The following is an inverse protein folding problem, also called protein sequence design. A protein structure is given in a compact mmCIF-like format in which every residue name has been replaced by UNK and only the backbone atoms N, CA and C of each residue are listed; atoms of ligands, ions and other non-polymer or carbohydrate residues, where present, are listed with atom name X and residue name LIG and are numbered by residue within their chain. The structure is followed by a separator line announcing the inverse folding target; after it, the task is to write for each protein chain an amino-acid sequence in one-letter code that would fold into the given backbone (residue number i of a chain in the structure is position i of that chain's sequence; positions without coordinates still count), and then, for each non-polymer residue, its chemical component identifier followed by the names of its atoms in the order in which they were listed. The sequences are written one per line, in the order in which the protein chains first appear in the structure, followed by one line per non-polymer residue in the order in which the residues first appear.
data_IF_806447529260
#
_entry.id   IF_806447529260
#
_cell.length_a   1.000
_cell.length_b   1.000
_cell.length_c   1.000
_cell.angle_alpha   90.00
_cell.angle_beta   90.00
_cell.angle_gamma   90.00
#
_symmetry.space_group_name_H-M   'P 1'
#
loop_
_entity.id
_entity.type
_entity.pdbx_description
1 polymer ?
#
# COMPACT_ATOMS: atom_id res chain seq x y z
N UNK A 1 25.94 4.74 7.96
CA UNK A 1 24.73 5.46 8.28
C UNK A 1 23.56 5.04 7.06
N UNK A 2 23.19 3.80 6.85
CA UNK A 2 22.48 3.44 6.17
C UNK A 2 20.94 4.08 5.89
N UNK A 3 20.64 4.35 6.91
CA UNK A 3 18.85 4.80 7.02
C UNK A 3 19.06 6.59 5.99
N UNK A 4 20.03 7.43 6.32
CA UNK A 4 19.96 8.49 5.69
C UNK A 4 20.28 8.08 3.97
N UNK A 5 20.49 7.57 3.48
CA UNK A 5 20.61 7.03 2.32
C UNK A 5 19.32 6.57 1.83
N UNK A 6 18.66 5.76 2.37
CA UNK A 6 17.30 5.06 2.23
C UNK A 6 16.48 6.10 1.93
N UNK A 7 16.71 6.96 3.05
CA UNK A 7 15.10 8.25 3.05
C UNK A 7 15.58 9.26 1.62
N UNK A 8 16.95 9.40 1.42
CA UNK A 8 17.09 10.20 -0.03
C UNK A 8 16.48 9.10 -0.82
N UNK A 9 16.92 7.60 -1.32
CA UNK A 9 16.56 6.82 -2.08
C UNK A 9 14.98 6.79 -2.11
N UNK A 10 14.44 6.57 -1.01
CA UNK A 10 12.67 6.73 -0.94
C UNK A 10 11.90 8.47 -1.01
N UNK A 11 12.82 9.59 -1.22
CA UNK A 11 12.16 10.13 -1.84
C UNK A 11 12.47 10.46 -2.84
N UNK A 12 12.96 10.30 -3.62
CA UNK A 12 13.74 10.42 -5.06
C UNK A 12 12.56 9.32 -5.81
N UNK A 13 12.13 8.22 -5.23
CA UNK A 13 11.32 7.65 -5.92
C UNK A 13 9.92 8.28 -5.46
N UNK A 14 9.55 8.80 -4.22
CA UNK A 14 8.55 9.54 -4.17
C UNK A 14 7.83 10.39 -5.24
N UNK A 15 9.06 11.07 -5.45
CA UNK A 15 8.73 12.66 -6.28
C UNK A 15 8.88 12.05 -7.51
N UNK A 16 9.11 10.92 -8.22
CA UNK A 16 8.60 10.24 -9.37
C UNK A 16 7.39 9.34 -9.50
N UNK A 17 7.36 8.44 -8.86
CA UNK A 17 5.96 8.28 -8.35
C UNK A 17 4.71 9.26 -8.36
N UNK A 18 4.49 10.14 -7.62
CA UNK A 18 3.66 11.51 -7.37
C UNK A 18 3.63 11.79 -8.97
N UNK A 19 4.67 12.28 -9.80
CA UNK A 19 4.66 13.42 -11.04
C UNK A 19 4.27 12.02 -11.95
N UNK A 20 4.53 10.73 -11.86
CA UNK A 20 3.47 9.62 -13.16
C UNK A 20 2.08 9.15 -12.37
N UNK A 21 1.97 8.98 -11.20
CA UNK A 21 0.86 8.25 -10.86
C UNK A 21 0.01 9.58 -9.99
N UNK A 22 0.47 10.31 -10.11
CA UNK A 22 -0.24 11.20 -9.16
C UNK A 22 -0.36 10.75 -7.55
N UNK A 23 0.14 10.02 -6.81
CA UNK A 23 -0.40 9.07 -5.74
C UNK A 23 0.93 9.73 -4.96
N UNK A 24 0.69 10.50 -3.59
CA UNK A 24 1.21 10.63 -2.61
C UNK A 24 1.75 9.41 -2.12
N UNK A 25 3.07 9.41 -1.28
CA UNK A 25 3.68 8.17 -0.59
C UNK A 25 4.12 8.57 0.58
N UNK A 26 4.36 7.54 1.51
CA UNK A 26 5.07 8.16 2.37
C UNK A 26 6.45 7.78 2.67
N UNK A 27 7.77 9.16 2.84
CA UNK A 27 9.20 8.72 2.38
C UNK A 27 9.68 8.29 3.92
N UNK A 28 8.83 8.58 4.79
CA UNK A 28 9.67 8.24 6.05
C UNK A 28 9.15 7.08 6.60
N UNK A 29 8.19 6.63 6.61
CA UNK A 29 7.98 4.76 6.95
C UNK A 29 8.28 4.01 5.48
N UNK A 30 8.41 4.51 4.26
CA UNK A 30 9.50 3.61 3.53
C UNK A 30 10.51 3.79 3.55
N UNK A 31 11.55 4.65 4.17
CA UNK A 31 12.67 4.72 4.66
C UNK A 31 12.47 3.53 5.75
N UNK A 32 12.06 3.42 6.97
CA UNK A 32 12.10 3.28 8.39
C UNK A 32 11.18 1.26 8.22
N UNK A 33 10.41 0.78 6.76
CA UNK A 33 9.59 -0.56 6.89
C UNK A 33 10.06 -1.13 6.24
N UNK A 34 10.80 -2.43 5.88
CA UNK A 34 11.29 -2.97 4.74
C UNK A 34 10.03 -3.77 4.27
N UNK A 35 8.72 -4.09 4.35
CA UNK A 35 7.46 -4.39 3.82
C UNK A 35 7.14 -2.88 3.04
N UNK A 36 6.82 -2.53 3.55
CA UNK A 36 6.14 -1.03 2.93
C UNK A 36 7.42 -0.47 2.03
N UNK A 37 8.78 -0.48 2.19
CA UNK A 37 9.46 -0.35 1.18
C UNK A 37 9.35 -1.05 -0.11
N UNK A 38 9.24 -2.78 0.40
CA UNK A 38 9.06 -3.83 -1.14
C UNK A 38 7.77 -3.93 -1.62
N UNK A 39 6.75 -3.11 -1.04
CA UNK A 39 5.16 -2.89 -1.41
C UNK A 39 5.48 -1.74 -2.75
N UNK A 40 6.24 -1.02 -1.91
CA UNK A 40 6.54 0.46 -2.89
C UNK A 40 7.36 0.01 -4.11
N UNK A 41 8.50 -0.41 -4.11
CA UNK A 41 9.19 -1.47 -5.03
C UNK A 41 8.97 -2.13 -6.37
N UNK A 42 7.94 -2.61 -5.27
CA UNK A 42 6.59 -3.63 -6.16
C UNK A 42 5.71 -2.91 -7.25
N UNK A 43 5.35 -1.78 -6.63
CA UNK A 43 4.34 -0.89 -7.26
C UNK A 43 4.69 -0.02 -8.50
N UNK A 44 6.67 0.53 -8.18
CA UNK A 44 7.40 0.73 -8.94
C UNK A 44 7.54 0.46 -10.30
N UNK A 45 8.15 -0.52 -10.07
CA UNK A 45 8.01 -1.84 -11.36
C UNK A 45 6.64 -2.55 -11.75
N UNK A 46 5.49 -2.17 -11.23
CA UNK A 46 4.06 -2.61 -12.12
C UNK A 46 3.98 -1.35 -13.19
N UNK A 47 4.36 0.24 -12.54
CA UNK A 47 3.97 1.20 -13.00
C UNK A 47 4.97 1.37 -14.63
N UNK A 48 6.23 0.71 -14.17
CA UNK A 48 7.12 0.95 -15.09
C UNK A 48 6.62 -0.26 -16.34
N UNK A 49 6.15 -1.52 -15.66
CA UNK A 49 5.66 -2.22 -16.98
C UNK A 49 4.07 -2.21 -17.77
N UNK A 50 3.43 -1.86 -17.21
CA UNK A 50 1.93 -0.69 -17.54
C UNK A 50 2.19 0.57 -18.46
N UNK A 51 2.82 1.85 -17.37
CA UNK A 51 2.63 3.45 -17.89
C UNK A 51 4.07 3.34 -18.88
N UNK A 52 5.28 2.49 -19.13
CA UNK A 52 6.48 2.64 -19.87
C UNK A 52 7.30 3.02 -18.82
N UNK A 53 6.84 3.76 -17.05
CA UNK A 53 7.71 4.20 -17.02
C UNK A 53 9.43 3.80 -16.35
N UNK A 54 10.02 3.50 -17.43
CA UNK A 54 11.68 2.82 -17.14
C UNK A 54 12.45 4.03 -16.29
N UNK A 55 12.29 5.06 -16.08
CA UNK A 55 12.69 5.95 -14.99
C UNK A 55 12.55 5.62 -13.98
N UNK A 56 11.27 4.48 -13.21
CA UNK A 56 11.26 3.99 -12.01
C UNK A 56 12.31 2.87 -11.27
N UNK A 57 12.28 2.29 -12.41
CA UNK A 57 13.49 1.17 -11.85
C UNK A 57 14.83 0.96 -11.46
N UNK A 58 15.64 2.15 -11.60
CA UNK A 58 17.04 2.41 -11.38
C UNK A 58 16.58 3.11 -9.72
N UNK A 59 15.13 3.66 -9.42
CA UNK A 59 14.73 4.47 -7.97
C UNK A 59 14.59 2.99 -7.14
N UNK A 60 13.76 2.28 -8.09
CA UNK A 60 13.33 1.02 -7.17
C UNK A 60 14.44 -0.24 -6.93
N UNK A 61 15.36 -0.20 -7.67
CA UNK A 61 17.01 -1.12 -7.20
C UNK A 61 17.50 0.02 -6.23
N UNK A 62 17.65 0.86 -6.13
CA UNK A 62 18.27 1.85 -5.31
C UNK A 62 17.95 1.29 -3.73
N UNK A 63 16.70 1.37 -3.68
CA UNK A 63 15.37 1.24 -2.33
C UNK A 63 15.86 -0.36 -2.00
N UNK A 64 15.85 -0.78 -2.60
CA UNK A 64 15.91 -2.30 -2.52
C UNK A 64 17.29 -2.89 -2.06
N UNK A 65 18.00 -2.10 -2.87
CA UNK A 65 19.59 -2.29 -1.93
C UNK A 65 20.09 -1.41 -1.05
N UNK A 66 19.62 -0.61 -0.83
CA UNK A 66 20.05 0.36 0.77
C UNK A 66 19.07 -0.45 1.49
N UNK A 67 17.81 -0.70 1.50
CA UNK A 67 16.96 -1.15 2.30
C UNK A 67 17.45 -3.07 2.59
N UNK A 68 18.41 -3.75 1.98
CA UNK A 68 17.95 -4.95 1.66
C UNK A 68 17.11 -5.97 1.84
N UNK A 69 16.43 -5.24 0.95
CA UNK A 69 15.29 -6.32 0.53
C UNK A 69 15.21 -7.43 0.13
N UNK A 70 15.78 -8.34 0.30
CA UNK A 70 16.12 -9.61 0.24
C UNK A 70 14.91 -10.02 -0.16
N UNK A 71 14.92 -10.57 -1.47
CA UNK A 71 13.40 -10.91 -2.61
C UNK A 71 13.07 -12.01 -2.08
N UNK A 72 11.95 -12.49 -0.70
CA UNK A 72 11.27 -13.63 -1.68
C UNK A 72 9.78 -13.52 -2.94
N UNK A 73 10.77 -13.81 -3.96
CA UNK A 73 10.14 -13.94 -5.39
C UNK A 73 8.65 -14.66 -4.57
N UNK A 74 7.17 -13.39 -4.65
CA UNK A 74 6.39 -13.58 -4.84
C UNK A 74 4.81 -12.57 -5.22
N UNK A 75 4.77 -13.04 -6.62
CA UNK A 75 3.87 -12.38 -7.34
C UNK A 75 3.16 -11.30 -7.38
N UNK A 76 2.93 -10.00 -8.29
CA UNK A 76 2.14 -8.96 -8.15
C UNK A 76 0.94 -9.78 -8.12
N UNK A 77 0.03 -9.20 -7.07
CA UNK A 77 -1.56 -9.07 -7.09
C UNK A 77 -1.70 -7.07 -7.21
N UNK A 78 -2.35 -7.14 -8.38
CA UNK A 78 -3.00 -6.10 -9.18
C UNK A 78 -3.36 -5.65 -7.92
N UNK A 79 -3.89 -4.21 -8.38
CA UNK A 79 -4.94 -3.84 -7.47
C UNK A 79 -5.98 -4.65 -7.80
N UNK A 80 -7.17 -4.69 -6.65
CA UNK A 80 -8.71 -5.28 -6.65
C UNK A 80 -9.37 -3.95 -7.37
N UNK A 81 -9.60 -3.60 -8.44
CA UNK A 81 -10.87 -3.13 -8.42
C UNK A 81 -12.08 -3.90 -7.75
N UNK A 82 -12.82 -4.00 -6.80
CA UNK A 82 -13.90 -4.54 -6.13
C UNK A 82 -15.13 -3.49 -6.42
N UNK A 83 -15.90 -4.19 -7.64
CA UNK A 83 -17.43 -3.78 -7.79
C UNK A 83 -17.80 -5.21 -6.92
N UNK A 84 -19.27 -4.79 -6.42
CA UNK A 84 -20.20 -5.59 -5.84
C UNK A 84 -20.13 -6.66 -5.01
N UNK A 85 -20.56 -6.11 -3.70
CA UNK A 85 -21.47 -6.29 -2.50
C UNK A 85 -22.56 -7.84 -2.98
N UNK A 86 -22.00 -8.84 -2.49
CA UNK A 86 -23.07 -10.18 -2.62
C UNK A 86 -23.83 -9.97 -1.05
N UNK A 87 -25.06 -10.00 -1.32
CA UNK A 87 -26.29 -9.54 -0.46
C UNK A 87 -26.60 -10.90 0.33
N UNK A 88 -26.75 -11.12 1.68
CA UNK A 88 -27.32 -12.12 2.42
C UNK A 88 -28.23 -12.62 2.29
N UNK A 89 -29.06 -13.87 2.07
CA UNK A 89 -30.33 -14.61 2.58
C UNK A 89 -29.77 -16.26 2.56
N UNK A 90 -29.65 -16.55 4.25
CA UNK A 90 -30.56 -16.91 5.20
C UNK A 90 -30.81 -18.24 5.04
N UNK A 91 -30.91 -18.58 6.61
CA UNK A 91 -31.89 -19.86 7.01
C UNK A 91 -30.64 -20.27 8.69
N UNK A 92 -31.28 -20.15 9.25
CA UNK A 92 -32.23 -19.98 10.01
C UNK A 92 -31.79 -21.53 10.96
N UNK A 93 -31.71 -21.93 12.45
CA UNK A 93 -32.29 -21.63 14.15
C UNK A 93 -31.48 -21.82 14.78
N UNK A 94 -31.36 -21.33 15.81
CA UNK A 94 -31.46 -21.63 17.36
C UNK A 94 -31.45 -20.33 18.24
N UNK A 95 -32.37 -19.60 18.93
CA UNK A 95 -32.85 -19.06 20.28
C UNK A 95 -30.85 -18.72 21.12
N UNK A 96 -31.77 -17.18 21.53
CA UNK A 96 -32.33 -16.37 22.38
C UNK A 96 -31.93 -15.18 22.55
N UNK A 97 -32.07 -13.89 22.45
CA UNK A 97 -31.55 -12.73 22.90
C UNK A 97 -32.78 -12.23 23.95
N UNK A 98 -32.26 -10.57 24.62
CA UNK A 98 -31.65 -9.33 24.00
C UNK A 98 -30.39 -8.64 24.77
N UNK A 99 -29.31 -8.63 23.78
CA UNK A 99 -28.88 -6.82 23.60
C UNK A 99 -28.95 -5.69 24.58
N UNK A 100 -27.54 -4.97 25.05
CA UNK A 100 -26.80 -4.17 23.64
C UNK A 100 -25.54 -4.26 23.26
N UNK A 101 -25.11 -4.10 21.99
CA UNK A 101 -23.79 -3.84 21.52
C UNK A 101 -24.01 -1.81 21.35
N UNK A 102 -22.81 -1.62 21.17
CA UNK A 102 -21.47 -2.14 20.54
C UNK A 102 -20.19 -1.70 20.88
N UNK A 103 -19.49 -2.32 20.88
CA UNK A 103 -17.77 -2.12 20.99
C UNK A 103 -17.63 -2.31 19.61
N UNK A 104 -17.80 -1.68 18.44
CA UNK A 104 -17.95 -1.93 16.79
C UNK A 104 -17.70 0.00 16.41
N UNK A 105 -17.05 0.15 17.15
CA UNK A 105 -16.76 1.75 16.39
C UNK A 105 -15.72 2.77 16.79
N UNK A 106 -14.70 2.11 15.99
CA UNK A 106 -13.29 2.73 16.53
C UNK A 106 -12.40 2.80 15.21
N UNK A 107 -12.67 2.54 13.80
CA UNK A 107 -11.78 2.60 12.94
C UNK A 107 -12.98 3.20 12.08
N UNK A 108 -14.02 3.44 12.17
CA UNK A 108 -14.73 4.12 11.01
C UNK A 108 -15.09 5.60 11.71
N UNK A 109 -14.79 6.02 12.89
CA UNK A 109 -14.80 7.25 13.25
C UNK A 109 -13.91 8.09 13.13
N UNK A 110 -12.69 7.08 12.77
CA UNK A 110 -11.31 7.95 12.66
C UNK A 110 -10.46 8.26 11.48
N UNK A 111 -12.16 8.06 10.53
CA UNK A 111 -11.91 8.13 9.11
C UNK A 111 -12.22 10.11 8.90
N UNK A 112 -11.20 10.84 9.13
CA UNK A 112 -11.66 12.45 8.38
C UNK A 112 -11.15 12.78 7.77
N UNK A 113 -12.41 13.05 7.20
CA UNK A 113 -12.10 14.09 5.93
C UNK A 113 -13.11 13.51 4.20
N UNK A 114 -14.32 13.22 4.40
CA UNK A 114 -14.95 13.36 2.88
C UNK A 114 -14.16 14.35 2.17
N UNK A 115 -13.29 14.14 1.22
CA UNK A 115 -13.05 14.76 -0.08
C UNK A 115 -14.25 15.11 -1.17
N UNK A 116 -14.27 16.73 -0.64
CA UNK A 116 -15.06 17.07 -2.05
C UNK A 116 -14.39 18.11 -2.97
#
# INVERSE_FOLDING_TARGET
MPHSEALAAAAHLHVLLRRKTGRVTDTEWMASNVEYARAMVAFARACAEEDGHVDLLPLAARVETLMQLTEPARASRPPRDDPAVPTVDAVVADSIAPVPAPAGDSLSQRYIGRLR
#
